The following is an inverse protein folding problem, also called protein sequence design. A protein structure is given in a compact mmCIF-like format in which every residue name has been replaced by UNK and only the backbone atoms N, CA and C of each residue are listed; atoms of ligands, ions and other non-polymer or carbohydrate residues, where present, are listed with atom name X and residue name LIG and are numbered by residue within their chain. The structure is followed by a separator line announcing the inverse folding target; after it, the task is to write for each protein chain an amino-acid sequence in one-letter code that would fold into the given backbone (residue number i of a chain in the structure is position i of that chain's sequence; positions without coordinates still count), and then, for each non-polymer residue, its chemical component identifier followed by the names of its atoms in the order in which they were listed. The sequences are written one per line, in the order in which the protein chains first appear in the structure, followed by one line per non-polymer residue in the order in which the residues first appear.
data_IF_440636111979
#
_entry.id   IF_440636111979
#
_cell.length_a   1.000
_cell.length_b   1.000
_cell.length_c   1.000
_cell.angle_alpha   90.00
_cell.angle_beta   90.00
_cell.angle_gamma   90.00
#
_symmetry.space_group_name_H-M   'P 1'
#
loop_
_entity.id
_entity.type
_entity.pdbx_description
1 polymer ?
#
# COMPACT_ATOMS: atom_id res chain seq x y z
N UNK A 1 -27.74 54.96 -44.28
CA UNK A 1 -28.97 55.52 -43.10
C UNK A 1 -28.85 54.23 -41.93
N UNK A 2 -28.75 54.93 -41.15
CA UNK A 2 -27.98 53.94 -39.85
C UNK A 2 -28.99 53.17 -39.65
N UNK A 3 -28.46 51.94 -38.88
CA UNK A 3 -29.29 50.88 -38.30
C UNK A 3 -29.38 51.24 -36.62
N UNK A 4 -30.55 50.70 -35.97
CA UNK A 4 -31.04 50.91 -34.92
C UNK A 4 -30.30 49.49 -33.92
N UNK A 5 -29.77 50.10 -32.73
CA UNK A 5 -29.37 48.86 -31.87
C UNK A 5 -30.12 47.99 -31.03
N UNK A 6 -29.73 47.11 -30.98
CA UNK A 6 -30.88 46.15 -30.84
C UNK A 6 -30.67 45.64 -29.18
N UNK A 7 -31.41 45.85 -28.37
CA UNK A 7 -31.23 45.71 -26.65
C UNK A 7 -31.16 44.55 -26.38
N UNK A 8 -30.44 44.04 -25.58
CA UNK A 8 -30.19 42.90 -25.06
C UNK A 8 -30.88 43.03 -23.59
N UNK A 9 -31.43 42.01 -23.55
CA UNK A 9 -32.40 41.52 -21.98
C UNK A 9 -31.29 40.98 -21.14
N UNK A 10 -31.84 41.30 -19.78
CA UNK A 10 -31.30 41.13 -18.84
C UNK A 10 -31.17 39.82 -18.21
N UNK A 11 -30.50 38.87 -17.71
CA UNK A 11 -30.76 37.90 -16.93
C UNK A 11 -31.03 38.30 -15.47
N UNK A 12 -32.23 37.25 -14.97
CA UNK A 12 -32.43 37.13 -13.59
C UNK A 12 -31.77 36.43 -12.41
N UNK A 13 -31.25 37.76 -11.58
CA UNK A 13 -30.50 37.39 -10.38
C UNK A 13 -31.78 36.53 -9.07
N UNK A 14 -31.67 35.38 -9.22
CA UNK A 14 -32.13 34.89 -8.22
C UNK A 14 -31.83 33.52 -8.09
N UNK A 15 -30.48 33.27 -7.63
CA UNK A 15 -30.30 32.00 -7.04
C UNK A 15 -29.22 31.90 -6.26
N UNK A 16 -28.44 33.25 -5.59
CA UNK A 16 -27.92 33.24 -4.81
C UNK A 16 -28.63 33.59 -2.74
N UNK A 17 -29.47 33.65 -3.34
CA UNK A 17 -30.55 34.44 -1.79
C UNK A 17 -30.56 32.93 -1.05
N UNK A 18 -31.02 31.91 -2.09
CA UNK A 18 -31.58 30.64 -1.34
C UNK A 18 -30.65 30.04 -0.71
N UNK A 19 -29.55 29.61 -1.17
CA UNK A 19 -28.75 29.42 -0.32
C UNK A 19 -27.90 29.27 0.64
N UNK A 20 -28.07 30.68 1.37
CA UNK A 20 -27.69 31.54 2.24
C UNK A 20 -28.55 31.11 3.53
N UNK A 21 -29.75 31.33 3.39
CA UNK A 21 -30.73 31.17 4.04
C UNK A 21 -31.17 29.46 4.90
N UNK A 22 -30.53 28.84 3.92
CA UNK A 22 -30.78 27.01 4.07
C UNK A 22 -29.80 26.85 5.30
N UNK A 23 -28.29 27.45 4.73
CA UNK A 23 -27.30 27.12 6.00
C UNK A 23 -27.68 27.83 7.31
N UNK A 24 -27.85 28.85 7.75
CA UNK A 24 -28.03 29.38 8.82
C UNK A 24 -29.66 28.42 9.84
N UNK A 25 -30.14 28.37 9.23
CA UNK A 25 -32.15 27.69 9.61
C UNK A 25 -31.27 26.36 10.39
N UNK A 26 -30.36 25.24 9.69
CA UNK A 26 -29.59 24.21 10.00
C UNK A 26 -28.62 24.26 11.00
N UNK A 27 -27.74 25.06 11.36
CA UNK A 27 -27.03 25.37 12.25
C UNK A 27 -27.46 25.94 13.59
N UNK A 28 -29.03 26.59 14.37
CA UNK A 28 -29.73 26.66 15.05
C UNK A 28 -30.16 25.63 16.17
N UNK A 29 -30.97 24.35 14.86
CA UNK A 29 -31.59 23.27 15.56
C UNK A 29 -30.66 22.30 16.87
N UNK A 30 -29.68 22.02 16.09
CA UNK A 30 -28.62 21.41 16.80
C UNK A 30 -28.06 21.42 18.65
N UNK A 31 -28.41 22.77 19.04
CA UNK A 31 -27.67 22.97 20.30
C UNK A 31 -29.05 22.60 21.51
N UNK A 32 -29.92 22.30 21.63
CA UNK A 32 -30.86 22.35 22.82
C UNK A 32 -31.67 20.80 22.48
N UNK A 33 -31.38 19.98 23.06
CA UNK A 33 -31.76 18.71 23.83
C UNK A 33 -30.96 17.73 24.44
N UNK A 34 -30.90 17.25 25.58
CA UNK A 34 -30.43 16.23 26.14
C UNK A 34 -29.37 16.40 27.46
N UNK A 35 -30.17 17.24 28.49
CA UNK A 35 -29.18 17.08 29.87
C UNK A 35 -30.38 16.26 30.52
N UNK A 36 -30.89 14.68 31.24
CA UNK A 36 -30.96 15.46 32.66
C UNK A 36 -30.33 14.89 33.23
N UNK A 37 -30.56 16.32 34.84
CA UNK A 37 -29.52 15.86 36.02
C UNK A 37 -29.96 14.93 36.74
N UNK A 38 -29.15 14.25 37.59
CA UNK A 38 -29.09 13.39 38.66
C UNK A 38 -29.19 11.69 39.09
N UNK A 39 -27.24 11.93 39.12
CA UNK A 39 -27.51 10.79 40.66
C UNK A 39 -26.13 11.41 41.25
N UNK A 40 -27.50 10.70 42.57
CA UNK A 40 -26.56 10.96 43.98
C UNK A 40 -25.50 10.22 44.72
N UNK A 41 -24.58 10.61 45.22
CA UNK A 41 -23.25 10.06 45.72
C UNK A 41 -23.66 9.51 46.55
N UNK A 42 -23.75 8.23 46.81
CA UNK A 42 -24.01 7.15 48.38
C UNK A 42 -22.92 6.37 48.81
N UNK A 43 -23.76 6.56 50.19
CA UNK A 43 -21.62 6.65 51.06
C UNK A 43 -21.37 4.77 50.90
N UNK A 44 -20.17 4.72 50.42
CA UNK A 44 -19.19 3.16 50.79
C UNK A 44 -20.21 2.39 51.99
N UNK A 45 -20.39 1.38 51.64
CA UNK A 45 -20.88 0.39 52.80
C UNK A 45 -19.75 -0.50 52.71
N UNK A 46 -19.13 -1.02 54.27
CA UNK A 46 -18.23 -2.18 54.37
C UNK A 46 -18.86 -3.00 54.52
N UNK A 47 -18.68 -4.29 53.77
CA UNK A 47 -18.86 -5.60 53.24
C UNK A 47 -17.80 -6.27 54.15
N UNK A 48 -18.03 -6.88 55.76
CA UNK A 48 -17.26 -8.18 55.86
C UNK A 48 -17.22 -9.34 55.42
N UNK A 49 -16.24 -10.12 55.09
CA UNK A 49 -16.20 -11.48 54.91
C UNK A 49 -15.32 -12.17 55.67
N UNK A 50 -15.89 -12.69 56.85
CA UNK A 50 -15.03 -13.84 57.90
C UNK A 50 -14.95 -15.18 56.70
N UNK A 51 -13.86 -15.77 56.24
CA UNK A 51 -13.78 -17.18 56.98
C UNK A 51 -11.98 -17.40 56.81
N UNK A 52 -11.73 -18.45 57.77
CA UNK A 52 -10.12 -18.93 58.13
C UNK A 52 -9.42 -19.67 57.57
N UNK A 53 -8.09 -19.23 57.19
CA UNK A 53 -7.33 -19.98 57.00
C UNK A 53 -5.68 -19.04 56.87
N UNK A 54 -4.37 -19.62 57.07
CA UNK A 54 -3.29 -19.16 57.72
C UNK A 54 -2.42 -18.88 56.43
N UNK A 55 -2.13 -17.56 56.48
CA UNK A 55 -0.83 -16.98 55.25
C UNK A 55 -0.93 -15.54 54.62
N UNK A 56 -0.04 -14.40 54.74
CA UNK A 56 0.25 -13.79 54.07
C UNK A 56 -0.37 -12.72 53.96
N UNK A 57 -0.06 -11.85 54.97
CA UNK A 57 -0.41 -10.05 54.76
C UNK A 57 0.73 -9.44 54.14
N UNK A 58 0.26 -8.51 53.03
CA UNK A 58 1.31 -7.52 52.69
C UNK A 58 -0.24 -6.23 52.72
N UNK A 59 0.70 -5.46 53.31
CA UNK A 59 -0.08 -3.98 53.68
C UNK A 59 0.15 -3.52 52.82
N UNK A 60 -0.66 -2.91 51.77
CA UNK A 60 -0.82 -2.03 51.27
C UNK A 60 -1.22 -0.78 51.22
N UNK A 61 -0.71 0.11 51.98
CA UNK A 61 -1.38 1.62 52.12
C UNK A 61 -1.48 2.39 50.95
N UNK A 62 -2.69 2.80 50.34
CA UNK A 62 -2.96 3.47 49.23
C UNK A 62 -3.18 5.15 49.76
N UNK A 63 -2.40 5.86 49.33
CA UNK A 63 -1.62 7.31 49.54
C UNK A 63 -3.13 8.04 48.37
N UNK A 64 -3.64 8.36 48.71
CA UNK A 64 -4.89 9.35 48.30
C UNK A 64 -4.45 10.46 48.00
N UNK A 65 -3.78 10.83 46.73
CA UNK A 65 -3.11 12.86 47.24
C UNK A 65 -4.61 13.42 46.01
N UNK A 66 -5.13 13.82 46.79
CA UNK A 66 -6.09 15.00 46.14
C UNK A 66 -5.81 15.95 45.71
N UNK A 67 -5.50 16.39 43.94
CA UNK A 67 -4.99 17.07 43.82
C UNK A 67 -5.85 18.07 43.25
N UNK A 68 -6.41 19.03 43.90
CA UNK A 68 -7.27 20.08 43.55
C UNK A 68 -6.70 21.40 42.45
N UNK A 69 -7.56 20.97 41.29
CA UNK A 69 -7.01 22.45 40.20
C UNK A 69 -7.93 23.19 40.41
N UNK A 70 -7.57 24.35 40.60
CA UNK A 70 -7.89 25.46 40.65
C UNK A 70 -7.32 26.13 39.06
N UNK A 71 -7.98 26.55 38.23
CA UNK A 71 -8.03 27.27 37.06
C UNK A 71 -7.92 28.73 37.47
N UNK A 72 -6.47 29.05 36.36
CA UNK A 72 -6.16 30.25 36.40
C UNK A 72 -4.49 30.48 35.86
N UNK A 73 -3.89 31.07 34.24
CA UNK A 73 -3.33 32.01 34.11
C UNK A 73 -2.68 31.28 33.62
N UNK A 74 -2.57 32.31 32.05
CA UNK A 74 -1.03 31.85 30.89
C UNK A 74 -0.01 32.03 31.22
N UNK A 75 0.89 31.44 31.08
CA UNK A 75 2.48 31.89 30.49
C UNK A 75 2.81 30.98 29.52
N UNK A 76 3.50 31.09 28.21
CA UNK A 76 4.33 30.63 26.95
C UNK A 76 4.99 29.81 27.08
N UNK A 77 5.23 28.23 26.52
CA UNK A 77 6.23 27.58 26.40
C UNK A 77 7.01 27.84 25.67
N UNK A 78 8.60 27.88 25.41
CA UNK A 78 9.22 28.08 24.47
C UNK A 78 9.32 26.24 23.64
N UNK A 79 9.48 26.96 22.49
CA UNK A 79 9.56 25.64 21.56
C UNK A 79 10.86 25.46 21.27
N UNK A 80 11.98 24.53 21.48
CA UNK A 80 13.22 24.28 21.04
C UNK A 80 13.22 24.58 19.81
N UNK A 81 13.88 25.68 19.23
CA UNK A 81 14.80 25.95 17.82
C UNK A 81 15.82 24.50 17.40
N UNK A 82 14.70 23.92 16.32
CA UNK A 82 15.69 22.81 15.46
C UNK A 82 16.80 23.63 14.87
N UNK A 83 17.74 23.22 15.02
CA UNK A 83 19.34 23.72 14.35
C UNK A 83 19.41 22.79 13.06
N UNK A 84 18.65 23.79 11.81
CA UNK A 84 19.15 23.41 10.99
C UNK A 84 20.59 22.82 10.56
N UNK A 85 20.89 21.64 10.35
CA UNK A 85 22.10 20.63 10.22
C UNK A 85 22.59 21.41 8.71
N UNK A 86 23.21 22.63 8.98
CA UNK A 86 23.50 22.92 7.07
C UNK A 86 24.14 21.05 6.72
N UNK A 87 23.87 20.95 5.36
CA UNK A 87 24.24 19.76 4.35
C UNK A 87 25.66 20.64 3.96
N UNK A 88 26.54 20.22 4.14
CA UNK A 88 28.15 20.22 3.27
C UNK A 88 28.08 19.86 1.83
N UNK A 89 28.01 20.50 0.66
CA UNK A 89 28.27 19.86 -0.52
C UNK A 89 29.10 18.76 -0.31
N UNK A 90 28.92 17.37 -1.35
CA UNK A 90 29.87 16.34 -1.61
C UNK A 90 31.06 16.91 -1.76
N UNK A 91 32.04 16.51 -1.75
CA UNK A 91 33.37 16.40 -2.05
C UNK A 91 33.32 16.20 -3.58
N UNK A 92 34.63 16.86 -4.57
CA UNK A 92 34.58 16.96 -5.89
C UNK A 92 34.74 15.24 -6.06
N UNK A 93 34.18 14.88 -7.10
CA UNK A 93 34.32 13.10 -7.78
C UNK A 93 36.27 13.35 -8.59
N UNK A 94 36.97 12.49 -8.02
CA UNK A 94 38.21 12.17 -8.52
C UNK A 94 37.79 11.41 -9.28
N UNK A 95 38.04 11.34 -10.82
CA UNK A 95 38.13 10.13 -11.80
C UNK A 95 39.35 8.83 -11.02
N UNK A 96 38.99 8.09 -11.37
CA UNK A 96 39.74 6.13 -11.29
C UNK A 96 40.17 7.00 -12.75
N UNK A 97 41.58 6.34 -12.98
CA UNK A 97 41.88 5.87 -14.15
C UNK A 97 41.69 4.87 -14.93
N UNK A 98 41.26 4.43 -15.66
CA UNK A 98 40.16 3.69 -16.80
C UNK A 98 42.12 2.75 -17.47
N UNK A 99 42.51 1.61 -16.87
CA UNK A 99 43.09 0.38 -17.46
C UNK A 99 42.68 0.43 -19.02
N UNK A 100 43.87 0.18 -19.72
CA UNK A 100 43.75 -0.12 -20.64
C UNK A 100 44.04 -1.52 -21.76
N UNK A 101 43.54 -1.92 -22.86
CA UNK A 101 43.19 -2.84 -23.30
C UNK A 101 44.41 -3.59 -23.86
N UNK A 102 44.58 -4.56 -24.36
CA UNK A 102 45.42 -5.66 -25.08
C UNK A 102 44.58 -6.92 -26.12
N UNK A 103 45.48 -7.61 -26.79
CA UNK A 103 44.66 -7.59 -27.71
C UNK A 103 44.36 -9.02 -28.61
N UNK A 104 43.74 -9.34 -29.60
CA UNK A 104 43.08 -10.02 -30.23
C UNK A 104 44.60 -11.18 -30.40
N UNK A 105 44.70 -12.36 -30.77
CA UNK A 105 45.56 -13.23 -31.47
C UNK A 105 44.33 -14.29 -32.46
N UNK A 106 44.77 -14.04 -33.82
CA UNK A 106 44.91 -15.20 -35.23
C UNK A 106 45.39 -16.20 -35.48
N UNK A 107 44.29 -16.65 -36.35
CA UNK A 107 44.95 -17.94 -37.23
C UNK A 107 45.31 -19.35 -36.56
N UNK A 108 45.57 -20.70 -37.28
CA UNK A 108 45.41 -21.18 -38.62
C UNK A 108 44.98 -22.72 -38.52
N UNK A 109 44.60 -23.50 -39.74
CA UNK A 109 43.92 -23.70 -40.95
C UNK A 109 42.66 -24.55 -41.12
N UNK A 110 42.24 -24.53 -41.89
CA UNK A 110 41.02 -25.19 -43.15
C UNK A 110 41.92 -27.09 -43.22
N UNK A 111 40.80 -27.93 -43.00
CA UNK A 111 41.10 -29.19 -43.97
C UNK A 111 39.51 -29.39 -44.30
N UNK A 112 39.81 -30.08 -45.68
CA UNK A 112 38.38 -30.41 -46.68
C UNK A 112 37.46 -31.39 -46.65
N UNK A 113 36.15 -30.99 -47.44
CA UNK A 113 35.34 -32.22 -47.37
C UNK A 113 35.42 -32.69 -48.37
N UNK A 114 34.90 -34.43 -48.87
CA UNK A 114 33.20 -33.87 -49.60
C UNK A 114 32.21 -34.70 -49.11
N UNK A 115 30.91 -35.34 -49.41
CA UNK A 115 30.10 -35.13 -50.55
C UNK A 115 28.63 -35.02 -50.26
N UNK A 116 28.49 -34.61 -50.92
CA UNK A 116 26.70 -34.76 -51.52
C UNK A 116 25.85 -35.83 -50.54
N UNK A 117 24.39 -34.99 -49.74
CA UNK A 117 23.74 -35.42 -49.69
C UNK A 117 22.12 -34.21 -49.34
N UNK A 118 21.33 -34.94 -49.94
CA UNK A 118 20.00 -33.98 -50.24
C UNK A 118 19.48 -33.05 -48.77
N UNK A 119 19.16 -31.96 -48.88
CA UNK A 119 18.45 -30.92 -47.80
C UNK A 119 16.98 -31.68 -47.97
N UNK A 120 17.06 -31.96 -46.90
CA UNK A 120 15.89 -32.48 -46.19
C UNK A 120 15.42 -31.11 -45.93
N UNK A 121 14.03 -30.11 -45.75
CA UNK A 121 13.55 -29.41 -45.28
C UNK A 121 13.33 -29.74 -44.03
N UNK A 122 14.38 -28.88 -43.15
CA UNK A 122 14.45 -29.02 -41.72
C UNK A 122 13.26 -27.76 -41.53
N UNK A 123 11.86 -28.11 -41.14
CA UNK A 123 11.07 -27.23 -40.28
C UNK A 123 11.67 -26.72 -39.00
N UNK A 124 12.41 -25.33 -39.35
CA UNK A 124 12.44 -24.73 -38.22
C UNK A 124 11.64 -24.29 -37.43
N UNK A 125 10.75 -25.13 -36.55
CA UNK A 125 10.21 -25.06 -35.20
C UNK A 125 10.82 -24.88 -34.72
N UNK A 126 10.93 -23.18 -33.82
CA UNK A 126 11.09 -22.65 -32.88
C UNK A 126 10.44 -23.88 -31.88
N UNK A 127 10.80 -24.46 -31.77
CA UNK A 127 10.48 -25.09 -30.14
C UNK A 127 11.18 -23.77 -29.38
N UNK A 128 9.90 -22.86 -29.36
CA UNK A 128 9.24 -21.91 -28.12
C UNK A 128 9.33 -22.92 -26.81
N UNK A 129 11.27 -22.03 -25.80
CA UNK A 129 11.01 -23.22 -24.65
C UNK A 129 9.96 -22.84 -24.02
N UNK A 130 9.26 -24.38 -23.47
CA UNK A 130 7.71 -24.27 -22.84
C UNK A 130 7.88 -23.59 -21.88
N UNK A 131 7.19 -22.55 -21.74
CA UNK A 131 6.34 -21.71 -20.89
C UNK A 131 6.51 -22.25 -19.33
N UNK A 132 7.28 -22.59 -18.25
CA UNK A 132 7.22 -22.64 -17.29
C UNK A 132 6.95 -21.71 -16.20
N UNK A 133 6.71 -20.51 -16.28
CA UNK A 133 5.77 -19.52 -15.65
C UNK A 133 4.65 -19.34 -16.36
N UNK A 134 3.40 -19.66 -15.14
CA UNK A 134 1.87 -19.82 -16.20
C UNK A 134 1.33 -18.51 -14.70
N UNK A 135 0.23 -17.74 -16.23
CA UNK A 135 -0.21 -16.69 -15.38
C UNK A 135 -1.80 -17.04 -14.99
N UNK A 136 -1.47 -16.68 -13.12
CA UNK A 136 -2.77 -17.48 -12.55
C UNK A 136 -4.02 -16.58 -12.37
N UNK A 137 -3.77 -14.92 -12.36
CA UNK A 137 -4.34 -13.41 -12.24
C UNK A 137 -4.59 -12.83 -13.30
N UNK A 138 -5.13 -12.07 -13.48
CA UNK A 138 -4.82 -11.26 -14.56
C UNK A 138 -6.20 -9.84 -14.61
N UNK A 139 -5.05 -8.89 -15.08
CA UNK A 139 -6.35 -7.54 -14.64
C UNK A 139 -6.26 -6.51 -15.90
N UNK A 140 -7.14 -5.79 -16.35
CA UNK A 140 -7.19 -4.58 -17.15
C UNK A 140 -8.05 -3.65 -16.77
N UNK A 141 -7.30 -2.21 -16.56
CA UNK A 141 -8.15 -1.39 -16.25
C UNK A 141 -9.26 -0.92 -18.18
N UNK A 142 -8.71 -1.27 -18.79
CA UNK A 142 -9.32 -1.03 -20.65
C UNK A 142 -10.88 -0.79 -20.15
N UNK A 143 -11.41 -0.01 -20.46
CA UNK A 143 -12.68 -0.10 -20.43
C UNK A 143 -13.65 -0.78 -21.49
N UNK A 144 -14.88 -1.93 -20.34
CA UNK A 144 -15.14 -2.10 -19.39
C UNK A 144 -13.71 -2.72 -18.72
N UNK A 145 -13.42 -2.51 -17.72
CA UNK A 145 -12.77 -3.05 -16.54
C UNK A 145 -12.86 -4.71 -16.45
N UNK A 146 -11.92 -5.42 -16.50
CA UNK A 146 -11.91 -6.88 -16.48
C UNK A 146 -10.75 -7.38 -15.47
N UNK A 147 -11.02 -8.65 -14.62
CA UNK A 147 -10.20 -9.21 -13.80
C UNK A 147 -10.89 -10.62 -14.04
N UNK A 148 -9.63 -11.38 -13.89
CA UNK A 148 -9.93 -13.01 -13.57
C UNK A 148 -8.71 -13.65 -12.53
N UNK A 149 -9.42 -14.31 -11.51
CA UNK A 149 -8.19 -14.62 -10.56
C UNK A 149 -7.97 -13.70 -9.26
N UNK A 150 -8.84 -12.56 -9.23
CA UNK A 150 -8.14 -11.27 -8.44
C UNK A 150 -9.88 -10.66 -7.24
N UNK A 151 -9.69 -10.47 -6.31
CA UNK A 151 -10.41 -9.85 -5.25
C UNK A 151 -9.98 -8.55 -4.90
N UNK A 152 -10.59 -7.67 -5.34
CA UNK A 152 -10.69 -6.17 -5.05
C UNK A 152 -11.47 -5.69 -3.37
N UNK A 153 -10.16 -5.40 -2.43
CA UNK A 153 -10.72 -5.19 -1.25
C UNK A 153 -10.03 -4.09 -0.50
N UNK A 154 -11.13 -3.36 0.24
CA UNK A 154 -10.72 -2.27 1.27
C UNK A 154 -10.84 -2.07 2.55
N UNK A 155 -10.13 -1.61 3.48
CA UNK A 155 -10.61 -1.41 4.84
C UNK A 155 -11.61 -0.54 5.44
N UNK A 156 -12.66 -0.59 4.61
CA UNK A 156 -14.11 -0.12 4.32
C UNK A 156 -15.37 -1.01 4.95
N UNK A 157 -14.91 -2.40 5.47
CA UNK A 157 -16.45 -3.30 5.76
C UNK A 157 -17.65 -2.78 6.16
N UNK A 158 -18.50 -3.23 5.69
CA UNK A 158 -19.47 -2.79 6.25
C UNK A 158 -21.03 -4.24 6.49
N UNK A 159 -21.47 -4.45 7.62
CA UNK A 159 -22.22 -6.05 7.52
C UNK A 159 -23.49 -5.49 6.25
N UNK A 160 -23.58 -4.52 5.91
CA UNK A 160 -24.99 -4.48 5.21
C UNK A 160 -24.24 -5.24 3.60
N UNK A 161 -23.32 -5.38 3.63
CA UNK A 161 -22.65 -5.56 2.48
C UNK A 161 -21.71 -6.79 2.31
N UNK A 162 -20.45 -6.14 2.95
CA UNK A 162 -18.76 -7.40 2.57
C UNK A 162 -18.14 -6.70 3.50
N UNK A 163 -18.16 -7.60 4.88
CA UNK A 163 -17.18 -7.25 5.39
C UNK A 163 -17.77 -7.18 6.82
N UNK A 164 -17.68 -6.59 7.63
CA UNK A 164 -17.85 -5.81 9.33
C UNK A 164 -17.35 -4.88 9.74
N UNK A 165 -17.79 -4.83 10.98
CA UNK A 165 -17.54 -3.38 12.19
C UNK A 165 -17.48 -3.58 12.95
N UNK A 166 -16.66 -3.46 13.68
CA UNK A 166 -17.03 -3.26 15.65
C UNK A 166 -16.62 -2.00 15.76
N UNK A 167 -16.31 -2.00 17.22
CA UNK A 167 -15.38 -1.14 17.79
C UNK A 167 -14.52 -1.63 18.75
N UNK A 168 -13.77 -2.92 18.37
CA UNK A 168 -12.87 -3.50 18.54
C UNK A 168 -11.80 -3.38 17.74
N UNK A 169 -12.02 -3.71 16.87
CA UNK A 169 -11.12 -3.64 15.38
C UNK A 169 -10.97 -2.80 14.31
N UNK A 170 -12.39 -2.02 14.04
CA UNK A 170 -12.63 -1.29 13.61
C UNK A 170 -13.12 -1.90 12.21
N UNK A 171 -13.31 -1.30 10.78
CA UNK A 171 -13.73 -1.99 9.68
C UNK A 171 -12.59 -2.75 9.41
N UNK A 172 -13.15 -3.98 8.92
CA UNK A 172 -12.27 -5.01 8.05
C UNK A 172 -12.34 -4.49 6.86
N UNK A 173 -12.01 -6.07 6.17
CA UNK A 173 -11.58 -5.95 4.33
C UNK A 173 -13.22 -6.21 3.79
N UNK A 174 -13.33 -5.29 3.15
CA UNK A 174 -14.92 -5.80 2.55
C UNK A 174 -14.66 -5.01 0.48
N UNK A 175 -15.27 -6.30 -0.38
CA UNK A 175 -15.21 -5.26 -1.46
C UNK A 175 -15.83 -3.88 -1.81
N UNK A 176 -14.96 -3.70 -2.58
CA UNK A 176 -15.16 -2.08 -3.34
C UNK A 176 -15.48 -2.06 -4.55
N UNK A 177 -16.49 -0.96 -4.87
CA UNK A 177 -16.30 -0.04 -6.00
C UNK A 177 -15.21 -0.05 -7.25
N UNK A 178 -15.65 -0.29 -8.29
CA UNK A 178 -14.28 -0.42 -9.25
C UNK A 178 -13.69 1.28 -9.02
N UNK A 179 -13.98 2.36 -7.88
CA UNK A 179 -12.85 3.38 -7.91
C UNK A 179 -12.37 2.92 -5.80
N UNK A 180 -12.51 1.97 -5.83
CA UNK A 180 -12.06 1.55 -4.53
C UNK A 180 -12.66 2.59 -3.40
N UNK A 181 -14.02 3.49 -3.40
CA UNK A 181 -14.30 4.52 -2.48
C UNK A 181 -15.15 4.23 -1.60
N UNK A 182 -16.02 2.97 -2.36
CA UNK A 182 -17.56 2.47 -1.56
C UNK A 182 -17.15 0.79 -1.07
N UNK A 183 -17.82 0.69 -0.13
CA UNK A 183 -18.42 -1.36 -0.28
C UNK A 183 -19.19 -1.34 -0.96
N UNK A 184 -19.04 -2.46 -1.24
CA UNK A 184 -19.76 -3.19 -2.45
C UNK A 184 -20.09 -4.79 -2.07
N UNK A 185 -21.38 -5.66 -2.61
CA UNK A 185 -21.78 -6.74 -2.19
C UNK A 185 -20.59 -7.76 -2.34
N UNK A 186 -20.09 -7.49 -3.76
CA UNK A 186 -19.36 -8.29 -4.52
C UNK A 186 -18.05 -8.09 -5.13
N UNK A 187 -17.06 -8.64 -5.65
CA UNK A 187 -15.90 -8.09 -5.92
C UNK A 187 -16.39 -7.14 -7.49
N UNK A 188 -16.04 -6.33 -7.82
CA UNK A 188 -16.00 -5.83 -9.10
C UNK A 188 -14.57 -5.51 -9.62
N UNK A 189 -14.19 -5.22 -10.47
CA UNK A 189 -13.12 -4.74 -11.26
C UNK A 189 -12.63 -3.37 -10.79
N UNK A 190 -11.55 -3.26 -10.75
CA UNK A 190 -10.68 -1.76 -10.63
C UNK A 190 -10.80 -0.93 -11.38
N UNK A 191 -11.03 0.23 -11.66
CA UNK A 191 -11.22 0.53 -12.91
C UNK A 191 -9.92 1.53 -13.28
N UNK A 192 -8.89 1.38 -12.58
CA UNK A 192 -7.28 1.90 -12.62
C UNK A 192 -7.38 2.89 -12.05
N UNK A 193 -7.58 3.40 -11.45
CA UNK A 193 -7.57 4.91 -10.79
C UNK A 193 -7.59 5.34 -9.64
N UNK A 194 -6.63 5.08 -8.89
CA UNK A 194 -7.15 5.46 -6.89
C UNK A 194 -6.94 7.37 -7.40
N UNK A 195 -7.70 8.27 -6.83
CA UNK A 195 -7.69 9.55 -7.01
C UNK A 195 -7.09 10.21 -6.17
N UNK A 196 -6.44 9.47 -5.14
CA UNK A 196 -5.74 10.67 -3.85
C UNK A 196 -5.19 9.25 -3.20
N UNK A 197 -3.55 9.69 -2.00
CA UNK A 197 -2.87 9.03 -1.53
C UNK A 197 -3.74 8.48 -0.22
N UNK A 198 -4.81 8.92 -0.20
CA UNK A 198 -5.67 8.58 1.17
C UNK A 198 -6.92 7.50 0.50
N UNK A 199 -6.64 6.48 -0.46
CA UNK A 199 -7.41 5.57 -1.38
C UNK A 199 -6.39 4.65 -1.20
N UNK A 200 -6.78 3.65 -0.31
CA UNK A 200 -6.07 2.28 -0.68
C UNK A 200 -6.70 1.04 -1.17
N UNK A 201 -7.02 -0.05 -1.89
CA UNK A 201 -7.01 -1.38 -2.58
C UNK A 201 -6.36 -2.30 -2.33
N UNK A 202 -6.63 -3.28 -1.53
CA UNK A 202 -5.90 -4.66 -1.57
C UNK A 202 -6.57 -5.10 -2.32
N UNK A 203 -5.29 -6.00 -2.47
CA UNK A 203 -5.59 -6.92 -4.01
C UNK A 203 -5.85 -8.62 -3.71
N UNK A 204 -6.46 -9.33 -3.58
CA UNK A 204 -6.28 -10.76 -3.54
C UNK A 204 -6.52 -11.42 -4.71
N UNK A 205 -6.15 -13.04 -4.06
CA UNK A 205 -7.25 -14.21 -5.08
C UNK A 205 -8.17 -13.71 -5.11
N UNK A 206 -9.12 -14.39 -5.86
CA UNK A 206 -10.67 -14.49 -6.31
C UNK A 206 -10.64 -16.11 -5.32
N UNK A 207 -10.37 -16.80 -4.51
CA UNK A 207 -10.46 -18.04 -3.64
C UNK A 207 -10.72 -16.75 -2.27
N UNK A 208 -11.72 -17.61 -1.58
CA UNK A 208 -12.68 -17.05 -0.42
C UNK A 208 -12.06 -18.07 0.43
N UNK A 209 -11.13 -17.29 1.21
CA UNK A 209 -10.66 -18.02 3.24
C UNK A 209 -11.78 -18.83 3.28
N UNK A 210 -11.64 -20.53 3.43
CA UNK A 210 -12.14 -21.12 4.38
C UNK A 210 -11.37 -21.77 5.63
N UNK A 211 -11.09 -22.51 6.00
CA UNK A 211 -10.81 -23.15 7.19
C UNK A 211 -9.49 -23.15 7.30
N UNK A 212 -8.61 -23.22 6.06
CA UNK A 212 -7.38 -23.27 6.05
C UNK A 212 -6.44 -22.22 6.20
N UNK A 213 -7.76 -20.77 6.21
CA UNK A 213 -6.57 -19.55 5.87
C UNK A 213 -5.99 -19.32 7.62
N UNK A 214 -5.59 -19.89 8.51
CA UNK A 214 -5.22 -20.15 9.88
C UNK A 214 -6.66 -19.16 10.32
N UNK A 215 -6.66 -17.75 10.42
CA UNK A 215 -7.83 -17.53 10.98
C UNK A 215 -7.79 -15.85 10.13
N UNK A 216 -9.27 -15.92 10.27
CA UNK A 216 -10.05 -14.65 9.74
C UNK A 216 -10.80 -14.16 10.39
N UNK A 217 -10.50 -12.95 10.29
CA UNK A 217 -11.66 -12.19 11.64
C UNK A 217 -13.42 -12.48 11.05
N UNK A 218 -13.81 -13.08 12.32
CA UNK A 218 -15.42 -13.35 12.13
C UNK A 218 -16.14 -11.88 11.07
N UNK A 219 -17.00 -12.69 9.83
CA UNK A 219 -17.63 -11.70 9.34
C UNK A 219 -16.82 -10.79 8.02
N UNK A 220 -15.83 -10.89 8.47
CA UNK A 220 -15.09 -10.33 7.17
C UNK A 220 -15.13 -10.70 5.83
N UNK A 221 -14.58 -9.91 5.11
CA UNK A 221 -14.49 -10.74 3.79
C UNK A 221 -12.80 -11.19 3.38
N UNK A 222 -12.90 -12.02 3.36
CA UNK A 222 -11.32 -12.86 3.18
C UNK A 222 -11.05 -13.55 2.04
N UNK A 223 -9.93 -13.77 1.76
CA UNK A 223 -9.20 -14.43 0.48
C UNK A 223 -7.70 -14.60 0.70
N UNK A 224 -7.63 -15.69 0.09
CA UNK A 224 -6.12 -16.39 -0.07
C UNK A 224 -5.37 -15.46 -0.36
N UNK A 225 -4.15 -14.96 0.12
CA UNK A 225 -3.15 -14.33 -0.99
C UNK A 225 -2.26 -15.80 -1.81
N UNK A 226 -1.36 -15.24 -2.85
CA UNK A 226 -0.27 -15.92 -3.65
C UNK A 226 0.47 -16.57 -2.33
N UNK A 227 0.51 -17.64 -2.34
CA UNK A 227 1.58 -18.71 -1.46
C UNK A 227 2.73 -19.02 -2.28
N UNK A 228 3.27 -19.79 -2.10
CA UNK A 228 4.58 -20.28 -2.92
C UNK A 228 6.27 -19.58 -2.70
N UNK A 229 6.99 -20.26 -2.87
CA UNK A 229 8.28 -19.38 -3.16
C UNK A 229 8.66 -18.57 -4.27
N UNK A 230 8.24 -19.21 -5.28
CA UNK A 230 8.23 -18.71 -6.71
C UNK A 230 7.26 -18.32 -7.25
N UNK A 231 6.99 -16.64 -7.69
CA UNK A 231 5.94 -16.09 -7.63
C UNK A 231 6.70 -14.46 -8.02
N UNK A 232 5.54 -14.46 -9.04
CA UNK A 232 5.84 -13.02 -10.06
C UNK A 232 4.84 -11.88 -10.08
N UNK A 233 4.61 -10.56 -9.45
CA UNK A 233 3.54 -9.61 -9.92
C UNK A 233 4.31 -8.79 -10.88
N UNK A 234 3.65 -8.24 -12.10
CA UNK A 234 3.41 -7.74 -12.90
C UNK A 234 2.61 -5.96 -12.91
N UNK A 235 2.91 -5.22 -12.87
CA UNK A 235 1.61 -4.20 -13.06
C UNK A 235 2.27 -2.83 -14.15
N UNK A 236 1.57 -2.18 -14.69
CA UNK A 236 1.52 -1.23 -15.50
C UNK A 236 0.85 0.08 -14.39
N UNK A 237 1.65 1.05 -14.39
CA UNK A 237 1.56 1.90 -13.66
C UNK A 237 1.65 3.22 -14.18
N UNK A 238 1.27 4.33 -13.60
CA UNK A 238 1.59 6.32 -13.34
C UNK A 238 1.51 6.14 -12.19
N UNK A 239 2.12 7.24 -11.71
CA UNK A 239 1.92 7.84 -10.51
C UNK A 239 2.16 9.20 -10.42
N UNK A 240 0.95 10.12 -10.64
CA UNK A 240 1.41 11.61 -10.87
C UNK A 240 1.12 12.34 -9.55
N UNK A 241 1.17 13.23 -9.58
CA UNK A 241 1.16 14.26 -8.40
C UNK A 241 -0.48 14.61 -7.77
N UNK A 242 -0.73 14.27 -6.94
CA UNK A 242 -2.41 14.14 -6.12
C UNK A 242 -2.44 14.67 -4.68
N UNK A 243 -2.87 15.10 -4.71
CA UNK A 243 -3.02 15.68 -2.94
C UNK A 243 -4.19 15.26 -3.13
N UNK A 244 -4.35 14.76 -1.16
CA UNK A 244 -5.87 14.40 -0.51
C UNK A 244 -6.62 15.02 -0.81
N UNK A 245 -7.91 15.07 -0.66
CA UNK A 245 -8.93 15.93 -0.55
C UNK A 245 -9.06 16.59 1.03
N UNK A 246 -8.83 17.80 0.91
CA UNK A 246 -9.28 18.58 2.18
C UNK A 246 -8.23 18.95 3.04
N UNK A 247 -8.18 18.95 4.07
CA UNK A 247 -6.54 18.42 5.46
C UNK A 247 -6.42 16.71 4.98
N UNK A 248 -5.00 16.74 5.31
CA UNK A 248 -4.37 15.47 5.58
C UNK A 248 -5.13 14.77 6.90
N UNK A 249 -5.27 15.27 7.23
CA UNK A 249 -5.40 14.63 9.18
C UNK A 249 -4.34 13.50 9.78
N UNK A 250 -3.26 13.75 9.04
CA UNK A 250 -2.00 13.42 9.78
C UNK A 250 -1.75 12.04 8.78
N UNK A 251 -2.72 12.08 7.50
CA UNK A 251 -2.13 10.62 6.69
C UNK A 251 -1.33 11.72 5.95
N UNK A 252 -0.14 10.92 4.99
CA UNK A 252 0.43 10.80 3.82
C UNK A 252 -0.08 11.64 2.58
N UNK A 253 0.02 12.90 2.14
CA UNK A 253 -0.50 13.05 0.66
C UNK A 253 0.73 12.87 -0.25
N UNK A 254 0.41 12.93 -1.81
CA UNK A 254 0.87 12.96 -2.96
C UNK A 254 2.25 11.90 -2.48
N UNK A 255 1.85 10.57 -1.80
CA UNK A 255 2.51 9.36 -1.65
C UNK A 255 2.00 8.25 -2.23
N UNK A 256 1.84 7.88 -3.45
CA UNK A 256 1.09 6.70 -4.07
C UNK A 256 2.05 5.43 -3.57
N UNK A 257 1.72 4.34 -3.53
CA UNK A 257 2.63 3.14 -3.26
C UNK A 257 2.52 1.97 -3.73
N UNK A 258 3.07 1.14 -4.27
CA UNK A 258 2.85 -0.40 -4.61
C UNK A 258 3.81 -1.38 -3.86
N UNK A 259 2.78 -1.72 -3.08
CA UNK A 259 3.41 -2.95 -1.58
C UNK A 259 2.64 -4.18 -1.20
N UNK A 260 3.13 -4.58 -0.81
CA UNK A 260 3.37 -6.17 -0.23
C UNK A 260 3.00 -6.11 1.30
N UNK A 261 2.01 -6.75 1.26
CA UNK A 261 1.75 -7.55 2.86
C UNK A 261 1.59 -9.15 2.97
N UNK A 262 1.68 -9.61 4.42
CA UNK A 262 1.54 -11.30 4.43
C UNK A 262 -0.06 -10.56 4.50
N UNK A 263 -0.18 -12.07 3.79
CA UNK A 263 -2.15 -12.11 3.85
C UNK A 263 -3.10 -12.24 5.12
N UNK A 264 -2.17 -12.71 6.35
CA UNK A 264 -2.74 -12.67 7.51
C UNK A 264 -2.82 -11.43 8.41
N UNK A 265 -2.17 -10.27 8.10
CA UNK A 265 -2.30 -8.91 8.60
C UNK A 265 -3.79 -8.10 8.24
N UNK A 266 -4.04 -8.22 7.11
CA UNK A 266 -5.00 -7.44 6.61
C UNK A 266 -6.24 -7.98 6.82
N UNK A 267 -6.18 -10.05 7.20
CA UNK A 267 -7.49 -10.64 7.47
C UNK A 267 -8.01 -10.42 8.74
N UNK A 268 -6.87 -9.97 9.50
CA UNK A 268 -7.25 -9.49 11.02
C UNK A 268 -7.73 -8.10 11.33
N UNK A 269 -6.51 -7.25 10.79
CA UNK A 269 -6.46 -5.98 11.28
C UNK A 269 -4.98 -5.36 10.61
N UNK A 270 -5.25 -4.70 9.58
CA UNK A 270 -4.12 -4.04 8.95
C UNK A 270 -3.41 -2.58 10.12
N UNK A 271 -4.34 -1.44 10.42
CA UNK A 271 -4.24 -0.55 11.13
C UNK A 271 -4.66 -0.60 12.54
N UNK A 272 -3.92 -0.09 13.68
CA UNK A 272 -4.19 0.57 15.06
C UNK A 272 -4.45 -0.98 15.84
N UNK A 273 -4.76 -0.79 16.89
CA UNK A 273 -5.06 -1.75 17.90
C UNK A 273 -6.58 -2.30 18.36
N UNK A 274 -6.45 -3.19 19.02
CA UNK A 274 -8.06 -3.49 19.64
C UNK A 274 -8.54 -2.65 20.66
N UNK A 275 -9.42 -2.68 21.13
CA UNK A 275 -10.24 -1.68 22.34
C UNK A 275 -9.52 -1.78 23.43
N UNK A 276 -8.13 -2.98 23.66
CA UNK A 276 -7.97 -3.02 25.04
C UNK A 276 -6.14 -2.37 24.32
N UNK A 277 -6.24 -1.23 23.33
CA UNK A 277 -4.65 -1.12 23.17
C UNK A 277 -3.86 -2.49 22.67
N UNK A 278 -4.50 -3.42 22.21
CA UNK A 278 -3.23 -4.58 22.15
C UNK A 278 -3.06 -4.67 20.04
N UNK A 279 -1.98 -4.86 20.12
CA UNK A 279 -1.77 -5.00 18.45
C UNK A 279 -2.05 -6.32 18.52
N UNK A 280 -3.36 -6.54 17.61
CA UNK A 280 -3.83 -7.73 16.50
C UNK A 280 -3.15 -7.93 15.39
N UNK A 281 -2.45 -6.98 14.93
CA UNK A 281 -1.87 -7.40 13.30
C UNK A 281 -0.26 -7.70 13.67
N UNK A 282 -0.70 -8.89 13.23
CA UNK A 282 0.73 -9.64 13.18
C UNK A 282 2.16 -8.96 12.07
N UNK A 283 1.45 -7.79 11.08
CA UNK A 283 3.01 -7.04 11.06
C UNK A 283 3.66 -7.04 12.25
N UNK A 284 3.65 -6.39 13.58
CA UNK A 284 4.59 -5.90 14.18
C UNK A 284 4.58 -7.17 15.21
N UNK A 285 4.45 -8.29 15.00
CA UNK A 285 5.21 -10.03 15.30
C UNK A 285 5.41 -10.59 14.34
N UNK A 286 6.03 -10.21 12.83
CA UNK A 286 6.93 -10.37 11.83
C UNK A 286 5.93 -11.25 10.67
N UNK A 287 4.87 -10.95 10.23
CA UNK A 287 4.02 -10.83 9.37
C UNK A 287 4.52 -10.58 7.99
N UNK A 288 5.57 -9.46 8.29
CA UNK A 288 6.12 -8.34 7.75
C UNK A 288 5.38 -7.55 5.86
N UNK A 289 6.36 -6.79 5.41
CA UNK A 289 6.10 -5.96 4.62
C UNK A 289 7.11 -5.64 3.47
N UNK A 290 6.77 -5.91 2.56
CA UNK A 290 8.13 -5.41 1.20
C UNK A 290 7.14 -3.88 0.58
N UNK A 291 7.41 -2.94 0.56
CA UNK A 291 7.55 -1.71 -0.32
C UNK A 291 8.19 -1.96 -1.01
N UNK A 292 7.40 -2.01 -2.38
CA UNK A 292 8.20 -2.50 -4.18
C UNK A 292 8.68 -1.02 -4.67
N UNK A 293 7.46 -0.24 -4.17
CA UNK A 293 7.76 1.47 -4.92
C UNK A 293 6.81 1.96 -4.48
N UNK A 294 7.36 2.79 -3.10
CA UNK A 294 7.01 3.91 -2.64
C UNK A 294 7.33 5.27 -2.48
N UNK A 295 6.39 6.00 -2.45
CA UNK A 295 6.48 7.63 -2.36
C UNK A 295 6.59 7.80 -0.88
N UNK A 296 7.54 8.05 -0.21
CA UNK A 296 7.71 8.53 1.41
C UNK A 296 7.30 10.29 1.77
N UNK A 297 6.88 10.60 0.56
CA UNK A 297 6.87 12.49 1.00
C UNK A 297 6.18 13.22 -0.03
N UNK A 298 5.44 14.01 0.20
CA UNK A 298 5.08 14.93 -0.70
C UNK A 298 5.54 16.03 -2.02
N UNK A 299 5.22 15.82 -3.28
CA UNK A 299 6.06 16.02 -4.40
C UNK A 299 7.83 15.77 -4.49
N UNK A 300 7.67 14.16 -3.85
CA UNK A 300 8.55 13.43 -3.98
C UNK A 300 9.12 12.49 -5.37
N UNK A 301 10.23 12.64 -5.90
CA UNK A 301 10.45 11.83 -7.34
C UNK A 301 11.01 10.43 -7.28
N UNK A 302 11.49 10.05 -5.96
CA UNK A 302 12.60 8.95 -5.78
C UNK A 302 11.21 8.22 -5.18
N UNK A 303 10.83 6.92 -5.82
CA UNK A 303 10.32 5.90 -5.06
C UNK A 303 11.66 4.68 -4.31
N UNK A 304 11.10 4.51 -3.19
CA UNK A 304 12.54 3.59 -2.30
C UNK A 304 11.50 2.06 -2.20
N UNK A 305 12.30 0.83 -2.60
CA UNK A 305 12.23 -0.35 -1.90
C UNK A 305 12.18 -0.58 -0.17
N UNK A 306 11.84 -1.18 0.51
CA UNK A 306 11.84 -1.51 1.77
C UNK A 306 10.78 -2.33 2.41
N UNK A 307 11.86 -3.32 3.46
CA UNK A 307 11.81 -4.53 3.78
C UNK A 307 10.98 -4.55 5.42
N UNK A 308 10.15 -4.55 5.54
CA UNK A 308 9.92 -4.61 7.04
C UNK A 308 9.73 -5.96 7.55
N UNK A 309 10.76 -6.47 8.96
CA UNK A 309 10.47 -7.79 8.96
C UNK A 309 10.11 -7.78 10.73
N UNK A 310 10.16 -8.78 11.51
CA UNK A 310 9.91 -9.53 12.80
C UNK A 310 11.44 -8.19 13.70
N UNK A 311 10.88 -7.53 14.71
CA UNK A 311 12.14 -6.58 15.28
C UNK A 311 12.39 -5.27 14.59
N UNK A 312 11.51 -4.79 13.94
CA UNK A 312 11.87 -3.93 13.21
C UNK A 312 13.28 -3.80 12.34
N UNK A 313 13.41 -4.69 11.83
CA UNK A 313 14.53 -5.07 10.84
C UNK A 313 14.44 -4.57 9.60
N UNK A 314 13.93 -3.40 9.56
CA UNK A 314 13.79 -2.17 8.55
C UNK A 314 15.49 -2.47 7.44
N UNK A 315 15.06 -3.15 6.28
CA UNK A 315 16.23 -2.97 5.25
C UNK A 315 15.57 -2.34 3.95
N UNK A 316 16.47 -1.27 3.54
CA UNK A 316 16.29 -0.61 2.40
C UNK A 316 17.19 -0.66 1.69
N UNK A 317 16.85 -0.24 0.28
CA UNK A 317 17.49 -0.59 -0.97
C UNK A 317 18.01 1.43 -1.26
N UNK A 318 19.47 1.09 -1.29
CA UNK A 318 19.95 2.39 -1.24
C UNK A 318 19.81 3.42 -2.77
N UNK A 319 19.17 2.31 -4.06
CA UNK A 319 18.65 2.36 -5.08
C UNK A 319 17.60 3.12 -4.74
N UNK A 320 17.06 3.90 -5.67
CA UNK A 320 15.66 3.81 -5.81
C UNK A 320 15.30 4.08 -7.67
N UNK A 321 13.56 4.21 -7.79
CA UNK A 321 12.92 3.93 -8.87
C UNK A 321 12.70 5.54 -8.86
N UNK A 322 12.36 6.27 -10.68
CA UNK A 322 12.18 7.64 -10.48
C UNK A 322 10.65 7.15 -10.23
N UNK A 323 9.76 8.05 -9.84
CA UNK A 323 8.25 8.14 -9.88
C UNK A 323 7.87 7.81 -11.53
N UNK A 324 6.77 7.65 -11.59
CA UNK A 324 6.43 7.63 -13.20
C UNK A 324 5.51 8.66 -13.59
N UNK A 325 5.64 10.22 -13.42
CA UNK A 325 4.72 11.24 -13.43
C UNK A 325 4.58 11.55 -14.92
N UNK A 326 3.05 11.85 -15.66
CA UNK A 326 2.86 11.66 -17.06
C UNK A 326 3.08 10.60 -17.93
N UNK A 327 3.37 9.66 -17.25
CA UNK A 327 3.81 8.23 -17.98
C UNK A 327 3.32 7.34 -17.62
N UNK A 328 3.00 6.02 -18.30
CA UNK A 328 3.12 4.60 -17.83
C UNK A 328 4.93 4.12 -17.35
N UNK A 329 4.83 3.04 -16.77
CA UNK A 329 5.74 2.27 -16.85
C UNK A 329 5.78 1.43 -16.47
N UNK A 330 5.91 -0.48 -16.77
CA UNK A 330 6.07 -1.54 -16.73
C UNK A 330 7.20 -1.79 -15.21
N UNK A 331 6.34 -2.53 -14.12
CA UNK A 331 7.19 -2.96 -13.29
C UNK A 331 6.88 -4.50 -12.66
N UNK A 332 8.13 -5.21 -12.71
CA UNK A 332 7.67 -6.38 -12.01
C UNK A 332 8.44 -6.64 -10.39
N UNK A 333 7.23 -7.24 -9.47
CA UNK A 333 8.29 -8.25 -8.38
C UNK A 333 7.76 -9.86 -8.92
N UNK A 334 9.56 -9.87 -8.31
CA UNK A 334 9.60 -11.92 -8.31
C UNK A 334 10.11 -12.01 -6.96
N UNK A 335 9.44 -12.79 -6.57
CA UNK A 335 10.11 -13.73 -5.64
C UNK A 335 10.42 -14.97 -5.68
N UNK A 336 11.67 -15.24 -5.55
CA UNK A 336 12.21 -16.58 -6.53
C UNK A 336 13.65 -16.81 -5.38
N UNK A 337 13.51 -18.73 -5.16
CA UNK A 337 14.77 -18.80 -4.22
C UNK A 337 15.36 -17.76 -3.20
N UNK A 338 14.33 -17.27 -2.24
CA UNK A 338 14.85 -16.16 -0.74
C UNK A 338 14.87 -14.90 -1.12
N UNK A 339 15.00 -14.69 -2.46
CA UNK A 339 14.75 -13.45 -3.27
C UNK A 339 13.51 -12.56 -2.87
N UNK A 340 13.48 -11.29 -3.40
CA UNK A 340 12.75 -10.08 -3.74
C UNK A 340 13.48 -9.39 -4.72
N UNK A 341 13.14 -9.45 -6.33
CA UNK A 341 13.47 -8.51 -7.02
C UNK A 341 12.25 -7.59 -7.10
N UNK A 342 12.77 -6.45 -7.20
CA UNK A 342 11.81 -5.59 -7.92
C UNK A 342 12.40 -4.64 -9.11
N UNK A 343 11.71 -4.34 -10.08
CA UNK A 343 12.26 -4.19 -11.38
C UNK A 343 11.54 -3.47 -12.38
N UNK A 344 12.53 -2.10 -13.18
CA UNK A 344 11.95 -1.66 -14.13
C UNK A 344 11.76 -2.50 -15.66
N UNK A 345 10.66 -2.21 -16.44
CA UNK A 345 10.76 -3.48 -17.36
C UNK A 345 10.90 -2.72 -18.74
N UNK A 346 11.17 -2.73 -19.64
CA UNK A 346 10.89 -2.43 -21.02
C UNK A 346 9.73 -1.85 -21.51
N UNK A 347 9.48 -0.92 -21.67
CA UNK A 347 8.09 -0.81 -22.75
C UNK A 347 7.40 -1.73 -23.45
N UNK A 348 8.25 -2.50 -24.06
CA UNK A 348 7.88 -3.59 -24.88
C UNK A 348 7.70 -4.82 -24.39
N UNK A 349 7.68 -4.95 -23.17
CA UNK A 349 7.72 -6.28 -22.23
C UNK A 349 6.88 -7.11 -22.09
N UNK A 350 6.05 -8.28 -22.62
CA UNK A 350 4.30 -8.54 -22.78
C UNK A 350 4.35 -9.25 -21.30
N UNK A 351 3.30 -8.64 -20.83
CA UNK A 351 2.37 -9.60 -19.87
C UNK A 351 1.61 -10.62 -20.36
N UNK A 352 2.58 -11.64 -20.89
CA UNK A 352 1.63 -13.16 -21.89
C UNK A 352 1.36 -13.91 -20.52
N UNK A 353 0.22 -14.60 -21.12
CA UNK A 353 -0.34 -15.92 -20.32
C UNK A 353 0.61 -16.81 -19.69
N UNK A 354 2.52 -16.77 -20.48
CA UNK A 354 3.20 -17.13 -19.41
C UNK A 354 4.62 -16.91 -19.70
N UNK A 355 5.78 -17.15 -19.11
CA UNK A 355 6.86 -16.61 -19.07
C UNK A 355 7.63 -18.21 -19.34
N UNK A 356 8.65 -17.74 -20.00
CA UNK A 356 9.77 -18.62 -20.00
C UNK A 356 10.60 -18.16 -19.03
N UNK A 357 11.86 -19.54 -18.77
CA UNK A 357 13.11 -18.94 -17.76
C UNK A 357 14.09 -17.90 -18.04
N UNK A 358 14.11 -17.99 -19.20
CA UNK A 358 14.61 -17.31 -19.69
C UNK A 358 14.23 -15.62 -19.52
N UNK A 359 13.26 -15.50 -19.87
CA UNK A 359 12.62 -13.92 -19.34
C UNK A 359 12.54 -14.10 -17.37
N UNK A 360 12.63 -14.64 -16.67
CA UNK A 360 12.56 -14.51 -15.00
C UNK A 360 13.82 -14.73 -15.23
N UNK A 361 15.47 -15.04 -15.35
CA UNK A 361 16.09 -14.96 -15.53
C UNK A 361 16.48 -13.37 -15.72
N UNK A 362 16.22 -12.94 -16.93
CA UNK A 362 16.60 -11.85 -17.47
C UNK A 362 15.84 -10.58 -16.60
N UNK A 363 14.92 -10.61 -15.60
CA UNK A 363 14.44 -9.86 -14.87
C UNK A 363 15.39 -10.21 -13.22
N UNK A 364 15.75 -11.45 -13.23
CA UNK A 364 16.35 -11.25 -11.77
C UNK A 364 17.84 -11.17 -11.83
N UNK A 365 18.19 -10.81 -13.47
CA UNK A 365 19.50 -10.51 -13.89
C UNK A 365 20.18 -9.06 -12.69
N UNK A 366 20.86 -9.18 -11.71
CA UNK A 366 21.68 -7.89 -10.98
C UNK A 366 22.74 -7.19 -11.31
N UNK A 367 22.30 -5.61 -11.78
CA UNK A 367 23.36 -5.10 -12.19
C UNK A 367 23.86 -4.05 -10.74
N UNK A 368 24.91 -3.95 -10.23
CA UNK A 368 25.42 -2.84 -8.93
C UNK A 368 25.23 -1.78 -9.42
N UNK A 369 25.40 -1.48 -11.20
CA UNK A 369 25.26 -0.35 -11.56
C UNK A 369 23.92 0.17 -12.55
N UNK A 370 22.83 -0.60 -12.16
CA UNK A 370 21.57 -0.41 -12.78
C UNK A 370 21.08 0.00 -12.06
N UNK A 371 20.41 1.46 -11.92
CA UNK A 371 19.21 1.79 -10.94
C UNK A 371 17.72 1.67 -11.34
N UNK A 372 17.47 0.25 -12.47
CA UNK A 372 16.09 -0.32 -12.69
C UNK A 372 15.92 -1.42 -11.92
N UNK A 373 16.53 -1.84 -11.07
CA UNK A 373 16.32 -2.49 -10.09
C UNK A 373 16.38 -2.46 -8.25
N UNK A 374 15.69 -3.28 -7.78
CA UNK A 374 16.17 -3.72 -6.01
C UNK A 374 16.27 -4.79 -5.60
N UNK A 375 16.95 -5.20 -5.25
CA UNK A 375 17.35 -6.96 -4.41
C UNK A 375 17.41 -7.16 -3.04
N UNK A 376 16.26 -7.48 -2.79
CA UNK A 376 16.38 -8.22 -0.93
C UNK A 376 16.37 -9.61 -1.17
N UNK A 377 17.32 -10.20 0.11
CA UNK A 377 17.34 -11.33 0.69
C UNK A 377 16.83 -11.72 1.84
N UNK A 378 15.80 -12.63 1.27
CA UNK A 378 14.96 -12.86 2.80
C UNK A 378 15.28 -13.83 3.98
N UNK A 379 16.13 -14.37 3.71
CA UNK A 379 16.92 -15.16 4.65
C UNK A 379 16.26 -16.87 4.48
N UNK A 380 16.85 -17.59 4.68
CA UNK A 380 16.41 -19.27 5.50
C UNK A 380 15.78 -18.78 6.86
#
# INVERSE_FOLDING_TARGET
MPASPTKQPAAPTTVQTILSTIKETIATTIMQTIIPSNAQLGSPGTTQLTKNGPGFVCTITPTITTTIFTQGSTCPNPVPAFTQTQILPPPPYIPIPRDEESPAVTGVPTSASPTSGNPLQENDVKRDAASIWSRVAYYTSAAPAAASGFAFLANLGDPQKSGTFDYAFGNSLGYVIGDGSKVAADSTPFDGTLETSEREIAVFTDKTCDNDCEYARPNATAHYGWEGPAKAFFIEFQMDHYDNYGSDQGMLSDAPAWWFLNAAIPRILQYGNDRKNIPCSCWSTGCGEFDAFEILGRGETRAKSTIHRQGNLEGGDSNYFLRPVGRTIKFAVVFYNWNITARVLDDGFDFGAGLTQAQIDDILAYDASDNSHSLFSIGD
#
